data_IF_192497312116
#
_entry.id   IF_192497312116
#
_cell.length_a   1.000
_cell.length_b   1.000
_cell.length_c   1.000
_cell.angle_alpha   90.00
_cell.angle_beta   90.00
_cell.angle_gamma   90.00
#
_symmetry.space_group_name_H-M   'P 1'
#
loop_
_entity.id
_entity.type
_entity.pdbx_description
1 polymer ?
#
# COMPACT_ATOMS: atom_id res chain seq x y z
N UNK A 1 -17.87 42.21 29.36
CA UNK A 1 -18.60 41.36 28.61
C UNK A 1 -17.07 40.07 28.24
N UNK A 2 -17.14 39.10 29.10
CA UNK A 2 -16.54 37.96 28.89
C UNK A 2 -16.02 37.12 28.01
N UNK A 3 -14.92 36.96 27.39
CA UNK A 3 -14.72 36.16 25.75
C UNK A 3 -14.99 35.00 26.75
N UNK A 4 -15.19 34.10 26.96
CA UNK A 4 -15.38 32.25 27.29
C UNK A 4 -14.74 32.10 26.30
N UNK A 5 -13.36 31.78 26.40
CA UNK A 5 -12.37 31.03 25.36
C UNK A 5 -12.86 29.07 26.08
N UNK A 6 -13.38 28.43 24.62
CA UNK A 6 -13.87 27.30 24.80
C UNK A 6 -12.57 26.45 24.20
N UNK A 7 -11.69 26.29 25.92
CA UNK A 7 -10.67 25.35 25.69
C UNK A 7 -11.19 23.91 25.75
N UNK A 8 -11.65 23.51 24.71
CA UNK A 8 -11.67 21.61 24.77
C UNK A 8 -10.68 20.87 24.83
N UNK A 9 -10.50 20.42 26.00
CA UNK A 9 -9.26 19.59 26.03
C UNK A 9 -9.22 18.88 24.85
N UNK A 10 -7.86 18.69 24.43
CA UNK A 10 -6.70 18.27 23.17
C UNK A 10 -6.56 16.93 24.11
N UNK A 11 -7.49 15.84 23.37
CA UNK A 11 -7.51 14.63 23.44
C UNK A 11 -6.00 14.03 23.33
N UNK A 12 -4.79 13.11 23.61
CA UNK A 12 -3.95 13.04 23.49
C UNK A 12 -3.79 12.25 22.37
N UNK A 13 -3.45 13.42 21.17
CA UNK A 13 -3.63 12.52 19.76
C UNK A 13 -2.23 11.17 19.53
N UNK A 14 -2.39 10.36 19.51
CA UNK A 14 -1.55 9.20 18.96
C UNK A 14 -0.79 9.50 18.22
N UNK A 15 0.64 9.37 18.48
CA UNK A 15 1.47 10.29 16.97
C UNK A 15 1.76 8.58 16.84
N UNK A 16 1.10 8.25 15.17
CA UNK A 16 0.84 6.77 14.79
C UNK A 16 2.11 6.85 14.40
N UNK A 17 3.15 8.22 13.42
CA UNK A 17 4.33 7.60 12.99
C UNK A 17 5.28 7.06 14.14
N UNK A 18 5.36 7.99 15.31
CA UNK A 18 6.67 7.05 16.83
C UNK A 18 6.31 5.79 16.43
N UNK A 19 4.79 5.64 17.15
CA UNK A 19 4.33 3.84 17.34
C UNK A 19 4.84 3.23 16.04
N UNK A 20 4.87 3.58 14.60
CA UNK A 20 5.61 2.83 13.53
C UNK A 20 7.14 2.58 13.74
N UNK A 21 7.42 3.41 14.29
CA UNK A 21 9.06 3.64 14.51
C UNK A 21 9.33 2.84 15.45
N UNK A 22 8.38 2.55 16.04
CA UNK A 22 8.86 1.39 17.75
C UNK A 22 8.94 -0.36 17.34
N UNK A 23 7.80 -0.20 16.06
CA UNK A 23 7.24 -1.47 16.10
C UNK A 23 8.49 -1.89 14.97
N UNK A 24 8.80 -0.81 14.20
CA UNK A 24 9.64 -1.04 13.20
C UNK A 24 11.31 -1.61 13.78
N UNK A 25 11.41 -0.86 15.04
CA UNK A 25 12.85 -1.15 15.53
C UNK A 25 12.81 -2.75 16.68
N UNK A 26 11.10 -2.88 16.88
CA UNK A 26 11.05 -4.10 17.51
C UNK A 26 11.24 -5.28 16.14
N UNK A 27 10.65 -5.38 15.55
CA UNK A 27 11.05 -6.14 14.04
C UNK A 27 12.40 -6.32 13.63
N UNK A 28 13.18 -5.17 13.63
CA UNK A 28 14.61 -5.63 13.23
C UNK A 28 15.36 -6.08 14.42
N UNK A 29 14.88 -6.02 15.78
CA UNK A 29 15.81 -6.75 16.94
C UNK A 29 15.43 -7.97 17.38
N UNK A 30 14.21 -8.35 16.54
CA UNK A 30 13.89 -10.15 16.27
C UNK A 30 14.15 -10.02 15.36
N UNK A 31 14.44 -9.61 14.31
CA UNK A 31 15.60 -9.87 12.86
C UNK A 31 16.72 -10.50 13.10
N UNK A 32 17.26 -9.56 13.95
CA UNK A 32 19.09 -9.97 13.83
C UNK A 32 18.94 -10.73 15.12
N UNK A 33 18.15 -10.74 16.16
CA UNK A 33 18.20 -11.93 17.29
C UNK A 33 17.93 -13.62 16.53
N UNK A 34 16.97 -13.62 15.72
CA UNK A 34 16.44 -14.89 15.48
C UNK A 34 17.15 -15.03 13.60
N UNK A 35 16.33 -15.73 12.93
CA UNK A 35 16.67 -16.46 11.39
C UNK A 35 16.95 -15.42 10.67
N UNK A 36 16.85 -13.98 10.91
CA UNK A 36 17.38 -13.17 9.83
C UNK A 36 16.77 -12.49 9.06
N UNK A 37 15.73 -13.51 8.89
CA UNK A 37 14.53 -13.39 7.65
C UNK A 37 13.40 -11.92 8.20
N UNK A 38 13.48 -11.13 7.18
CA UNK A 38 12.01 -10.18 6.90
C UNK A 38 10.81 -10.70 7.26
N UNK A 39 9.58 -9.84 7.87
CA UNK A 39 8.39 -10.25 7.85
C UNK A 39 7.86 -9.93 5.91
N UNK A 40 6.55 -10.82 6.02
CA UNK A 40 6.09 -10.51 4.72
C UNK A 40 5.18 -9.51 5.56
N UNK A 41 4.83 -8.63 4.23
CA UNK A 41 3.74 -7.78 4.30
C UNK A 41 2.86 -7.84 3.37
N UNK A 42 1.57 -8.26 3.10
CA UNK A 42 0.62 -7.66 2.43
C UNK A 42 0.34 -6.19 2.20
N UNK A 43 0.06 -5.45 1.02
CA UNK A 43 -0.80 -3.91 1.14
C UNK A 43 -1.15 -3.81 0.16
N UNK A 44 -2.40 -3.27 0.80
CA UNK A 44 -2.88 -2.84 -0.47
C UNK A 44 -2.63 -1.69 -0.84
N UNK A 45 -2.93 -1.65 -1.96
CA UNK A 45 -2.61 0.00 -2.83
C UNK A 45 -4.16 -0.17 -3.66
N UNK A 46 -4.31 1.27 -4.05
CA UNK A 46 -5.01 1.94 -4.82
C UNK A 46 -4.98 2.62 -6.12
N UNK A 47 -3.85 2.75 -6.05
CA UNK A 47 -2.62 3.72 -6.81
C UNK A 47 -0.99 3.90 -6.93
N UNK A 48 -0.58 3.94 -7.83
CA UNK A 48 0.89 3.80 -8.15
C UNK A 48 1.29 5.29 -6.97
N UNK A 49 0.71 6.70 -7.17
CA UNK A 49 1.09 7.95 -6.36
C UNK A 49 1.04 7.77 -5.02
N UNK A 50 -0.53 7.11 -4.82
CA UNK A 50 -0.50 7.13 -3.11
C UNK A 50 0.38 5.93 -2.54
N UNK A 51 0.89 4.80 -3.30
CA UNK A 51 1.89 3.66 -2.71
C UNK A 51 3.17 4.16 -2.60
N UNK A 52 3.72 5.09 -3.42
CA UNK A 52 5.48 5.33 -3.92
C UNK A 52 5.61 5.35 -2.78
N UNK A 53 5.55 6.19 -1.46
CA UNK A 53 6.54 6.62 -0.72
C UNK A 53 5.88 5.63 0.56
N UNK A 54 4.95 4.74 0.33
CA UNK A 54 4.30 4.12 1.73
C UNK A 54 5.65 2.83 1.36
N UNK A 55 6.29 2.56 -0.44
CA UNK A 55 6.37 1.42 -1.23
C UNK A 55 7.84 1.54 -0.08
N UNK A 56 8.65 2.87 -0.95
CA UNK A 56 9.42 3.61 -0.56
C UNK A 56 10.15 2.86 1.35
N UNK A 57 9.70 3.38 1.65
CA UNK A 57 9.70 3.46 3.50
C UNK A 57 9.88 2.09 3.70
N UNK A 58 8.87 1.09 3.75
CA UNK A 58 8.57 -0.30 3.74
C UNK A 58 9.42 -1.35 3.59
N UNK A 59 9.80 -1.23 1.73
CA UNK A 59 10.80 -2.20 1.08
C UNK A 59 12.05 -2.96 2.19
N UNK A 60 12.87 -1.70 3.00
CA UNK A 60 13.50 -1.91 3.42
C UNK A 60 13.73 -3.11 4.85
N UNK A 61 12.39 -3.04 4.98
CA UNK A 61 12.05 -4.07 6.36
C UNK A 61 11.13 -4.86 6.59
N UNK A 62 10.44 -5.28 5.18
CA UNK A 62 9.70 -5.96 5.00
C UNK A 62 9.89 -6.52 3.61
N UNK A 63 9.12 -8.19 3.72
CA UNK A 63 9.12 -8.66 1.87
C UNK A 63 7.62 -7.90 1.84
N UNK A 64 7.44 -7.25 0.51
CA UNK A 64 6.24 -6.98 0.12
C UNK A 64 5.43 -7.40 -0.75
N UNK A 65 4.59 -7.86 -0.71
CA UNK A 65 3.73 -7.91 -1.59
C UNK A 65 2.42 -6.85 -1.90
N UNK A 66 2.43 -6.16 -3.11
CA UNK A 66 1.52 -5.22 -3.15
C UNK A 66 0.28 -6.16 -3.40
N UNK A 67 -1.32 -5.50 -2.88
CA UNK A 67 -2.16 -6.29 -3.92
C UNK A 67 -3.27 -5.43 -4.48
N UNK A 68 -3.47 -5.30 -5.66
CA UNK A 68 -4.07 -4.56 -6.09
C UNK A 68 -5.75 -4.94 -6.74
N UNK A 69 -6.57 -4.46 -5.53
CA UNK A 69 -7.85 -5.16 -5.23
C UNK A 69 -9.12 -3.85 -5.53
N UNK A 70 -9.60 -3.18 -6.47
CA UNK A 70 -10.21 -2.04 -6.41
C UNK A 70 -11.36 -2.25 -6.75
N UNK A 71 -12.67 -3.05 -6.30
CA UNK A 71 -13.84 -2.77 -7.05
C UNK A 71 -14.57 -1.56 -7.10
N UNK A 72 -14.07 -0.43 -6.42
CA UNK A 72 -15.05 0.45 -6.36
C UNK A 72 -14.33 1.38 -7.50
N UNK A 73 -13.26 0.93 -8.77
CA UNK A 73 -13.33 1.23 -9.88
C UNK A 73 -14.17 0.74 -10.66
N UNK A 74 -15.38 1.23 -11.17
CA UNK A 74 -16.24 0.97 -11.73
C UNK A 74 -15.89 0.97 -13.21
N UNK A 75 -15.05 1.64 -13.91
CA UNK A 75 -14.64 1.72 -15.25
C UNK A 75 -13.66 1.07 -15.37
N UNK A 76 -13.33 0.30 -16.31
CA UNK A 76 -12.49 -1.11 -16.62
C UNK A 76 -11.11 -0.10 -17.35
N UNK A 77 -11.17 0.53 -18.13
CA UNK A 77 -9.73 1.46 -18.64
C UNK A 77 -9.13 1.71 -17.15
N UNK A 78 -10.03 2.78 -16.41
CA UNK A 78 -9.55 3.35 -15.52
C UNK A 78 -8.86 2.48 -14.34
N UNK A 79 -9.17 0.80 -14.09
CA UNK A 79 -8.70 -0.08 -13.69
C UNK A 79 -7.66 -0.65 -14.21
N UNK A 80 -7.29 -1.06 -15.24
CA UNK A 80 -6.10 -1.29 -15.93
C UNK A 80 -5.17 -0.78 -16.25
N UNK A 81 -5.65 0.84 -16.39
CA UNK A 81 -4.54 2.12 -16.11
C UNK A 81 -4.24 2.35 -15.11
N UNK A 82 -4.66 2.21 -13.80
CA UNK A 82 -3.78 2.37 -12.33
C UNK A 82 -3.24 1.01 -11.98
N UNK A 83 -3.45 -0.45 -12.56
CA UNK A 83 -2.90 -1.41 -12.16
C UNK A 83 -1.59 -1.68 -12.83
N UNK A 84 -1.59 -0.83 -14.44
CA UNK A 84 -0.32 -0.84 -14.77
C UNK A 84 0.52 0.20 -14.49
N UNK A 85 0.36 0.95 -13.97
CA UNK A 85 1.19 2.14 -13.55
C UNK A 85 2.22 2.05 -12.11
N UNK A 86 0.88 1.03 -11.53
CA UNK A 86 1.92 0.53 -10.10
C UNK A 86 2.28 -0.77 -10.32
N UNK A 87 2.55 -1.59 -11.44
CA UNK A 87 3.37 -2.48 -11.78
C UNK A 87 4.19 -2.20 -12.29
N UNK A 88 4.17 -0.48 -13.14
CA UNK A 88 5.35 -0.13 -13.44
C UNK A 88 6.26 0.61 -12.43
N UNK A 89 5.50 1.33 -11.52
CA UNK A 89 6.54 1.78 -10.52
C UNK A 89 7.21 0.50 -9.51
N UNK A 90 6.44 -0.76 -8.77
CA UNK A 90 7.13 -1.70 -8.51
C UNK A 90 8.09 -1.95 -9.33
N UNK A 91 8.40 -2.42 -10.41
CA UNK A 91 9.32 -2.47 -11.62
C UNK A 91 10.39 -1.76 -11.88
N UNK A 92 10.61 -0.55 -11.61
CA UNK A 92 11.22 0.59 -11.64
C UNK A 92 11.82 0.66 -10.11
N UNK A 93 11.34 0.28 -9.16
CA UNK A 93 11.65 0.55 -7.35
C UNK A 93 12.65 -0.83 -7.21
N UNK A 94 11.95 -1.88 -8.20
CA UNK A 94 12.80 -3.53 -8.05
C UNK A 94 14.05 -3.20 -8.74
N UNK A 95 14.37 -2.53 -10.28
CA UNK A 95 15.36 -2.42 -10.78
C UNK A 95 16.19 -1.24 -9.80
N UNK A 96 16.25 -0.37 -9.19
CA UNK A 96 16.83 0.24 -8.27
C UNK A 96 17.49 -0.26 -7.80
N UNK A 97 16.83 -1.21 -6.80
CA UNK A 97 17.23 -2.58 -5.52
C UNK A 97 18.30 -3.43 -6.59
N UNK A 98 18.18 -3.49 -7.78
CA UNK A 98 19.03 -4.79 -7.93
C UNK A 98 20.42 -4.48 -8.02
N UNK A 99 20.55 -3.42 -8.37
CA UNK A 99 22.36 -2.62 -8.32
C UNK A 99 22.72 -3.05 -9.53
N UNK A 100 22.71 -2.76 -10.94
CA UNK A 100 23.29 -3.20 -12.33
C UNK A 100 23.29 -4.44 -12.95
N UNK A 101 22.59 -5.40 -11.84
CA UNK A 101 22.84 -6.60 -12.73
C UNK A 101 20.70 -6.57 -13.45
N UNK A 102 21.42 -6.48 -15.13
CA UNK A 102 20.30 -6.92 -15.04
C UNK A 102 19.58 -7.91 -15.23
N UNK A 103 18.19 -8.34 -14.42
CA UNK A 103 17.67 -9.75 -15.25
C UNK A 103 17.49 -9.73 -16.40
N UNK A 104 17.76 -10.40 -17.56
CA UNK A 104 17.32 -10.62 -18.84
C UNK A 104 15.65 -10.26 -19.45
N UNK A 105 15.07 -9.74 -20.47
CA UNK A 105 13.98 -9.49 -20.47
C UNK A 105 13.32 -11.01 -20.76
N UNK A 106 12.42 -11.30 -20.22
CA UNK A 106 11.07 -12.60 -20.11
C UNK A 106 10.74 -13.38 -19.76
N UNK A 107 11.34 -13.85 -18.52
CA UNK A 107 10.94 -14.60 -17.86
C UNK A 107 10.36 -14.49 -16.27
N UNK A 108 9.40 -14.54 -15.66
CA UNK A 108 9.27 -14.92 -14.07
C UNK A 108 9.91 -16.43 -13.86
N UNK A 109 10.69 -15.85 -12.53
CA UNK A 109 11.44 -16.90 -12.24
C UNK A 109 10.08 -18.43 -11.75
N UNK A 110 10.13 -18.91 -12.23
CA UNK A 110 9.46 -20.22 -11.97
C UNK A 110 9.83 -21.48 -10.73
N UNK A 111 10.50 -20.89 -10.12
CA UNK A 111 11.40 -21.64 -8.65
C UNK A 111 11.05 -20.54 -7.75
N UNK A 112 11.15 -20.83 -6.69
CA UNK A 112 11.52 -20.12 -5.24
C UNK A 112 12.85 -19.19 -5.15
N UNK A 113 13.03 -18.47 -6.41
CA UNK A 113 13.88 -17.61 -6.35
C UNK A 113 14.59 -16.79 -5.05
N UNK A 114 15.51 -16.98 -4.24
CA UNK A 114 15.61 -16.23 -2.83
C UNK A 114 15.67 -14.51 -3.75
N UNK A 115 14.30 -14.04 -3.54
CA UNK A 115 14.01 -12.16 -3.77
C UNK A 115 15.20 -11.57 -3.27
N UNK A 116 16.26 -10.66 -4.26
CA UNK A 116 16.29 -9.50 -3.74
C UNK A 116 15.98 -8.69 -2.12
N UNK A 117 16.46 -8.23 -1.63
CA UNK A 117 16.06 -7.88 -0.70
C UNK A 117 15.82 -6.30 -0.76
N UNK A 118 14.30 -5.93 -0.35
CA UNK A 118 13.51 -4.72 -1.18
C UNK A 118 12.58 -5.05 -1.95
N UNK A 119 12.60 -5.96 -2.84
CA UNK A 119 12.03 -6.30 -3.85
C UNK A 119 10.16 -6.54 -3.68
N UNK A 120 9.26 -6.15 -4.54
CA UNK A 120 7.83 -5.54 -4.22
C UNK A 120 7.76 -6.86 -5.40
N UNK A 121 7.07 -7.22 -4.52
CA UNK A 121 5.60 -8.15 -5.91
C UNK A 121 4.21 -7.93 -5.86
N UNK A 122 3.58 -7.78 -6.85
CA UNK A 122 2.42 -6.95 -7.33
C UNK A 122 1.57 -8.28 -7.79
N UNK A 123 0.58 -8.23 -6.73
CA UNK A 123 -0.68 -9.25 -7.74
C UNK A 123 -1.73 -8.20 -7.86
N UNK A 124 -2.40 -9.11 -8.64
CA UNK A 124 -3.74 -8.20 -9.19
C UNK A 124 -5.36 -8.88 -8.88
N UNK A 125 -6.13 -8.33 -7.88
CA UNK A 125 -7.25 -9.07 -8.57
C UNK A 125 -8.02 -9.11 -9.27
N UNK A 126 -9.20 -9.92 -9.51
CA UNK A 126 -9.88 -9.71 -10.18
C UNK A 126 -10.55 -7.73 -10.33
N UNK A 127 -11.28 -7.50 -11.30
CA UNK A 127 -12.26 -6.49 -11.80
C UNK A 127 -13.73 -6.72 -11.63
N UNK A 128 -14.60 -6.47 -10.50
CA UNK A 128 -15.23 -7.13 -10.12
C UNK A 128 -16.29 -5.76 -9.23
N UNK A 129 -16.10 -4.80 -10.17
CA UNK A 129 -17.50 -3.50 -9.63
C UNK A 129 -18.54 -4.17 -9.41
N UNK A 130 -19.30 -5.14 -9.40
CA UNK A 130 -20.80 -5.92 -9.10
C UNK A 130 -20.42 -5.65 -7.68
N UNK A 131 -19.62 -5.97 -6.90
CA UNK A 131 -18.99 -6.25 -5.77
C UNK A 131 -19.50 -5.38 -4.72
N UNK A 132 -18.59 -3.84 -5.42
CA UNK A 132 -18.70 -2.88 -4.81
C UNK A 132 -20.28 -2.13 -5.10
N UNK A 133 -20.85 -2.45 -6.14
CA UNK A 133 -22.32 -2.27 -6.05
C UNK A 133 -23.31 -2.65 -5.14
N UNK A 134 -23.21 -4.05 -4.86
CA UNK A 134 -23.66 -5.00 -3.91
C UNK A 134 -23.45 -4.52 -2.11
N UNK A 135 -22.34 -4.04 -2.17
CA UNK A 135 -22.21 -3.64 -0.39
C UNK A 135 -22.38 -2.50 -0.25
N UNK A 136 -22.62 -1.46 -1.41
CA UNK A 136 -22.75 0.08 -1.37
C UNK A 136 -24.36 0.28 -1.14
N UNK A 137 -25.24 -0.86 -1.87
CA UNK A 137 -26.60 -1.04 -1.52
C UNK A 137 -27.06 -0.06 -0.05
N UNK A 138 -28.25 1.06 -0.64
CA UNK A 138 -28.48 1.29 0.28
C UNK A 138 -27.91 2.31 1.41
N UNK A 139 -26.44 2.37 1.49
CA UNK A 139 -25.56 3.69 1.73
C UNK A 139 -25.75 5.01 0.76
N UNK A 140 -26.39 4.79 -0.38
CA UNK A 140 -26.38 6.18 -1.28
C UNK A 140 -26.99 7.00 -0.34
N UNK A 141 -28.41 6.20 0.06
CA UNK A 141 -29.40 7.63 0.66
C UNK A 141 -28.75 7.93 2.05
N UNK A 142 -28.14 7.63 3.14
CA UNK A 142 -27.78 8.02 4.26
C UNK A 142 -26.07 8.51 3.90
N UNK A 143 -25.57 8.85 3.01
CA UNK A 143 -24.25 9.24 2.28
C UNK A 143 -25.03 10.37 1.19
N UNK A 144 -25.94 11.59 1.28
CA UNK A 144 -26.21 12.62 0.76
C UNK A 144 -25.36 13.39 0.81
N UNK A 145 -24.03 13.36 -0.06
CA UNK A 145 -22.76 14.66 -0.54
C UNK A 145 -24.16 15.18 -1.46
N UNK A 146 -24.51 16.77 -1.56
CA UNK A 146 -25.19 17.66 -2.19
C UNK A 146 -23.84 17.54 -3.37
N UNK A 147 -24.61 17.03 -4.77
CA UNK A 147 -23.48 16.95 -5.93
C UNK A 147 -22.74 18.83 -6.08
N UNK A 148 -22.85 19.77 -5.22
CA UNK A 148 -22.70 20.80 -5.19
C UNK A 148 -21.08 21.56 -4.39
N UNK A 149 -19.94 20.32 -3.73
CA UNK A 149 -19.28 20.51 -3.30
C UNK A 149 -18.06 20.22 -4.35
N UNK A 150 -17.97 20.11 -5.30
CA UNK A 150 -17.08 20.09 -6.51
C UNK A 150 -16.63 21.25 -7.14
#
# INVERSE_FOLDING_TARGET
MQNKECCTPQKNRINYQKELEKLLASLEAERISGNGKKKRLLLHACCAPCSSYVLEYLREKFEITVLYYNPNITEREEYEKRSAELKRLARQMNQESAGAGQPEKGSLPTEPAVLPSGFILVEEGEWEPQRFFEVSKGLAEKLYIPAQAV
#
